data_IF_855073094158
#
_entry.id   IF_855073094158
#
_cell.length_a   1.000
_cell.length_b   1.000
_cell.length_c   1.000
_cell.angle_alpha   90.00
_cell.angle_beta   90.00
_cell.angle_gamma   90.00
#
_symmetry.space_group_name_H-M   'P 1'
#
loop_
_entity.id
_entity.type
_entity.pdbx_description
1 polymer ?
#
# COMPACT_ATOMS: atom_id res chain seq x y z
N UNK A 1 -16.95 -4.30 12.50
CA UNK A 1 -16.86 -3.12 11.16
C UNK A 1 -15.62 -3.66 10.10
N UNK A 2 -16.09 -2.88 9.01
CA UNK A 2 -15.17 -2.94 8.02
C UNK A 2 -13.75 -2.31 8.13
N UNK A 3 -12.74 -3.24 7.89
CA UNK A 3 -10.93 -2.42 8.08
C UNK A 3 -11.47 -1.62 6.27
N UNK A 4 -10.39 -0.40 6.32
CA UNK A 4 -10.36 0.07 5.45
C UNK A 4 -8.66 0.41 4.67
N UNK A 5 -8.81 -0.37 3.42
CA UNK A 5 -7.57 -0.21 2.75
C UNK A 5 -7.46 1.12 1.79
N UNK A 6 -5.96 1.45 1.98
CA UNK A 6 -5.91 3.07 1.28
C UNK A 6 -4.70 1.88 0.35
N UNK A 7 -5.53 2.51 -1.07
CA UNK A 7 -4.14 1.67 -2.39
C UNK A 7 -4.06 3.16 -3.19
N UNK A 8 -1.95 3.56 -3.00
CA UNK A 8 -1.73 4.27 -3.94
C UNK A 8 -0.92 3.69 -5.22
N UNK A 9 -1.83 3.68 -6.33
CA UNK A 9 -1.74 3.19 -7.19
C UNK A 9 -2.00 3.88 -8.79
N UNK A 10 -1.24 4.32 -9.57
CA UNK A 10 -1.01 4.84 -10.58
C UNK A 10 -1.67 4.48 -11.78
N UNK A 11 -1.84 3.02 -11.85
CA UNK A 11 -2.15 2.16 -12.82
C UNK A 11 -3.49 1.81 -12.48
N UNK A 12 -4.84 2.30 -13.81
CA UNK A 12 -5.80 2.27 -13.13
C UNK A 12 -6.48 0.66 -13.44
N UNK A 13 -5.61 -0.36 -14.19
CA UNK A 13 -6.33 -1.44 -14.34
C UNK A 13 -5.60 -2.39 -12.94
N UNK A 14 -4.72 -2.17 -12.37
CA UNK A 14 -3.99 -2.67 -11.02
C UNK A 14 -4.99 -1.69 -9.93
N UNK A 15 -5.39 -0.47 -9.95
CA UNK A 15 -5.94 -0.03 -8.75
C UNK A 15 -7.90 -0.45 -9.16
N UNK A 16 -8.46 -1.04 -10.19
CA UNK A 16 -9.32 -1.37 -10.29
C UNK A 16 -9.39 -3.16 -9.72
N UNK A 17 -8.17 -4.07 -10.17
CA UNK A 17 -7.86 -4.96 -9.71
C UNK A 17 -7.76 -5.38 -7.86
N UNK A 18 -7.05 -4.31 -7.60
CA UNK A 18 -6.86 -4.80 -5.99
C UNK A 18 -8.43 -3.98 -5.28
N UNK A 19 -8.90 -3.12 -6.06
CA UNK A 19 -10.51 -2.70 -5.03
C UNK A 19 -11.42 -3.70 -5.35
N UNK A 20 -11.62 -4.18 -6.32
CA UNK A 20 -12.38 -5.49 -6.85
C UNK A 20 -11.85 -6.91 -5.72
N UNK A 21 -10.83 -7.31 -5.52
CA UNK A 21 -10.63 -8.35 -4.80
C UNK A 21 -10.71 -7.80 -2.84
N UNK A 22 -9.96 -6.91 -2.34
CA UNK A 22 -10.22 -6.65 -1.72
C UNK A 22 -12.05 -6.36 -0.87
N UNK A 23 -12.61 -5.79 -2.11
CA UNK A 23 -14.20 -5.61 -1.50
C UNK A 23 -14.82 -6.57 -1.60
N UNK A 24 -14.40 -7.40 -2.64
CA UNK A 24 -15.07 -9.42 -2.58
C UNK A 24 -15.09 -10.10 -1.22
N UNK A 25 -14.04 -9.40 -0.47
CA UNK A 25 -13.51 -9.58 0.76
C UNK A 25 -13.63 -9.00 1.81
N UNK A 26 -14.76 -8.45 1.83
CA UNK A 26 -15.42 -7.36 2.78
C UNK A 26 -14.35 -6.11 3.25
N UNK A 27 -13.80 -6.00 2.81
CA UNK A 27 -12.69 -4.56 2.76
C UNK A 27 -13.49 -3.04 2.32
N UNK A 28 -13.03 -2.31 2.86
CA UNK A 28 -13.58 -0.66 2.52
C UNK A 28 -12.85 -0.59 1.81
N UNK A 29 -12.10 0.05 0.76
CA UNK A 29 -11.40 0.60 -0.31
C UNK A 29 -11.33 2.19 -0.96
N UNK A 30 -10.17 2.57 -0.85
CA UNK A 30 -10.16 4.02 -0.80
C UNK A 30 -8.98 4.37 -1.71
N UNK A 31 -8.72 5.21 -2.66
CA UNK A 31 -7.70 4.83 -3.91
C UNK A 31 -7.08 6.36 -4.07
N UNK A 32 -5.70 6.71 -4.63
CA UNK A 32 -5.24 7.82 -5.37
C UNK A 32 -4.57 7.47 -6.03
N UNK A 33 -3.66 7.87 -7.16
CA UNK A 33 -2.50 7.95 -8.09
C UNK A 33 -1.90 8.86 -7.75
N UNK A 34 -1.61 9.91 -6.63
CA UNK A 34 -1.18 10.84 -6.77
C UNK A 34 -0.33 10.61 -5.05
N UNK A 35 1.56 10.22 -5.17
CA UNK A 35 1.66 10.01 -3.63
C UNK A 35 1.88 11.39 -2.78
N UNK A 36 1.69 12.48 -3.34
CA UNK A 36 1.43 13.60 -2.31
C UNK A 36 0.07 13.39 -1.51
N UNK A 37 -1.09 13.23 -2.11
CA UNK A 37 -2.33 13.00 -2.22
C UNK A 37 -2.41 12.56 -0.94
N UNK A 38 -1.63 10.83 -1.14
CA UNK A 38 -2.00 10.01 -0.26
C UNK A 38 -1.15 10.32 0.78
N UNK A 39 -0.50 11.47 1.48
CA UNK A 39 -0.44 11.17 3.08
C UNK A 39 -1.49 12.57 3.88
N UNK A 40 -2.24 13.18 2.56
CA UNK A 40 -3.12 14.21 3.53
C UNK A 40 -4.50 13.13 3.17
N UNK A 41 -4.36 12.03 2.47
CA UNK A 41 -5.56 11.36 2.79
C UNK A 41 -5.30 9.96 4.02
N UNK A 42 -4.35 9.99 4.48
CA UNK A 42 -3.82 8.70 5.31
C UNK A 42 -4.15 9.78 6.63
N UNK A 43 -3.67 10.92 6.71
CA UNK A 43 -4.02 11.68 8.20
C UNK A 43 -5.67 11.64 7.78
N UNK A 44 -6.32 11.99 6.87
CA UNK A 44 -7.33 12.25 6.95
C UNK A 44 -8.82 10.75 7.04
N UNK A 45 -8.43 9.96 6.89
CA UNK A 45 -8.97 8.43 6.72
C UNK A 45 -8.56 7.73 7.77
N UNK A 46 -7.23 7.58 8.25
CA UNK A 46 -6.77 6.74 9.12
C UNK A 46 -6.72 4.99 8.91
N UNK A 47 -6.27 5.01 7.31
CA UNK A 47 -6.90 3.27 7.00
C UNK A 47 -6.04 2.40 7.73
N UNK A 48 -6.35 1.29 8.01
CA UNK A 48 -5.88 0.00 8.52
C UNK A 48 -4.61 -0.58 8.05
N UNK A 49 -4.71 -0.55 6.52
CA UNK A 49 -3.62 -0.63 5.77
C UNK A 49 -4.00 0.26 4.59
N UNK A 50 -2.04 0.44 3.98
CA UNK A 50 -1.75 1.65 2.47
C UNK A 50 -1.07 0.28 2.15
N UNK A 51 -1.92 0.21 0.99
CA UNK A 51 -0.92 -0.49 -0.17
C UNK A 51 -0.17 0.35 -0.91
N UNK A 52 0.96 0.42 -1.29
CA UNK A 52 1.93 1.38 -1.88
C UNK A 52 2.63 1.04 -3.03
N UNK A 53 2.07 1.72 -4.26
CA UNK A 53 2.86 1.82 -5.34
C UNK A 53 4.14 1.92 -5.45
N UNK A 54 5.63 1.23 -5.28
CA UNK A 54 6.85 2.17 -5.47
C UNK A 54 7.20 2.94 -6.24
N UNK A 55 6.25 2.83 -7.66
CA UNK A 55 6.73 3.18 -8.89
C UNK A 55 5.56 4.36 -9.44
N UNK A 56 5.13 5.17 -8.10
CA UNK A 56 4.64 6.73 -8.66
C UNK A 56 5.09 7.41 -9.50
N UNK A 57 4.52 7.95 -10.33
CA UNK A 57 5.12 9.28 -11.43
C UNK A 57 5.93 10.60 -10.37
N UNK A 58 4.92 10.76 -9.42
CA UNK A 58 5.64 12.33 -9.26
C UNK A 58 7.03 12.36 -7.87
N UNK A 59 6.44 11.02 -6.94
CA UNK A 59 7.38 10.59 -5.93
C UNK A 59 7.44 9.40 -5.43
N UNK A 60 8.47 8.87 -5.38
CA UNK A 60 8.81 7.35 -5.19
C UNK A 60 7.69 6.86 -3.74
N UNK A 61 6.78 5.64 -3.72
CA UNK A 61 5.97 5.05 -2.74
C UNK A 61 7.11 5.43 -1.48
N UNK A 62 8.19 4.36 -1.67
CA UNK A 62 9.32 4.81 -0.37
C UNK A 62 9.60 6.02 -0.02
N UNK A 63 9.73 7.51 -0.31
CA UNK A 63 9.57 8.58 0.09
C UNK A 63 7.81 8.82 0.67
N UNK A 64 7.00 8.42 0.33
CA UNK A 64 5.60 8.73 0.90
C UNK A 64 5.43 7.61 2.25
N UNK A 65 6.01 6.41 1.82
CA UNK A 65 6.44 5.65 3.22
C UNK A 65 7.14 6.53 4.30
N UNK A 66 8.38 6.97 4.31
CA UNK A 66 8.54 7.89 4.96
C UNK A 66 8.00 8.60 5.77
N UNK A 67 7.41 9.42 4.99
CA UNK A 67 6.78 10.39 5.64
C UNK A 67 5.67 10.12 6.50
N UNK A 68 5.38 9.16 6.18
CA UNK A 68 4.10 8.31 7.21
C UNK A 68 4.72 7.56 8.18
N UNK A 69 5.88 7.14 8.46
CA UNK A 69 6.82 6.27 9.25
C UNK A 69 7.17 7.24 9.85
N UNK A 70 7.74 8.72 9.12
CA UNK A 70 8.53 9.78 10.57
C UNK A 70 6.61 10.84 11.15
N UNK A 71 5.62 10.26 10.53
CA UNK A 71 4.61 10.75 11.83
C UNK A 71 4.29 9.99 12.79
N UNK A 72 4.41 10.30 14.06
CA UNK A 72 4.32 9.67 15.65
C UNK A 72 2.49 9.19 15.65
N UNK A 73 1.75 9.72 14.88
CA UNK A 73 0.26 9.46 14.53
C UNK A 73 -0.04 8.54 13.78
N UNK A 74 1.13 8.56 12.86
CA UNK A 74 0.55 7.42 11.15
C UNK A 74 1.59 6.31 11.45
N UNK A 75 2.63 6.46 12.15
CA UNK A 75 3.59 4.96 11.98
C UNK A 75 3.38 3.58 12.44
N UNK A 76 2.58 3.67 13.19
CA UNK A 76 1.61 2.56 13.96
C UNK A 76 0.89 2.12 12.19
N UNK A 77 0.42 2.49 11.37
CA UNK A 77 -0.31 1.79 10.11
C UNK A 77 0.67 1.38 9.21
N UNK A 78 0.33 -0.16 8.88
CA UNK A 78 1.31 -1.27 8.12
C UNK A 78 1.25 -0.51 6.76
N UNK A 79 2.39 -0.44 5.97
CA UNK A 79 2.45 -0.13 4.69
C UNK A 79 2.93 -1.73 3.83
N UNK A 80 2.18 -1.98 2.78
CA UNK A 80 2.82 -3.10 2.15
C UNK A 80 2.88 -2.53 0.57
N UNK A 81 4.01 -2.60 0.21
CA UNK A 81 4.57 -2.26 -0.86
C UNK A 81 4.51 -3.14 -2.06
N UNK A 82 4.21 -2.42 -3.30
CA UNK A 82 3.71 -3.36 -4.55
C UNK A 82 4.96 -2.42 -5.40
N UNK A 83 5.09 -3.41 -6.22
CA UNK A 83 6.46 -3.36 -7.23
C UNK A 83 6.78 -4.25 -7.98
N UNK A 84 6.90 -3.63 -9.34
CA UNK A 84 6.95 -4.79 -10.02
C UNK A 84 8.45 -4.73 -10.58
N UNK A 85 9.44 -4.64 -9.51
CA UNK A 85 11.05 -4.45 -9.31
C UNK A 85 11.25 -5.51 -8.06
N UNK A 86 11.20 -6.12 -8.01
CA UNK A 86 11.46 -6.86 -6.68
C UNK A 86 12.60 -8.01 -6.58
N UNK A 87 13.76 -6.94 -7.18
CA UNK A 87 15.48 -8.11 -7.08
C UNK A 87 15.69 -7.57 -5.47
N UNK A 88 16.54 -9.29 -5.48
CA UNK A 88 17.10 -9.36 -3.89
C UNK A 88 17.80 -7.75 -3.12
N UNK A 89 18.11 -6.75 -3.72
CA UNK A 89 18.54 -5.59 -3.55
C UNK A 89 17.20 -4.67 -3.48
N UNK A 90 16.18 -4.47 -4.02
CA UNK A 90 15.18 -3.96 -3.87
C UNK A 90 14.57 -4.52 -2.71
N UNK A 91 14.55 -5.62 -1.65
CA UNK A 91 13.90 -6.39 -0.45
C UNK A 91 14.32 -5.25 0.37
N UNK A 92 15.51 -5.17 0.26
CA UNK A 92 16.06 -4.51 1.85
C UNK A 92 15.75 -3.30 1.36
N UNK A 93 15.67 -2.10 0.66
CA UNK A 93 15.44 -1.34 0.55
C UNK A 93 14.14 -0.61 0.76
N UNK A 94 13.37 -1.55 0.24
CA UNK A 94 11.94 -1.42 0.91
C UNK A 94 11.45 -1.53 2.27
N UNK A 95 11.88 -2.63 2.84
CA UNK A 95 11.88 -2.64 4.37
C UNK A 95 12.90 -1.61 5.25
N UNK A 96 13.89 -1.48 4.84
CA UNK A 96 14.19 -0.14 5.57
C UNK A 96 13.86 1.14 5.00
N UNK A 97 13.04 1.24 4.11
CA UNK A 97 12.06 2.54 3.88
C UNK A 97 11.26 2.44 5.14
N UNK A 98 10.40 1.61 5.32
CA UNK A 98 9.78 1.83 6.89
C UNK A 98 8.08 0.51 6.00
N UNK A 99 8.58 -0.24 4.85
CA UNK A 99 7.07 -0.91 4.54
C UNK A 99 7.22 -2.74 5.61
N UNK A 100 6.13 -2.68 5.46
CA UNK A 100 6.04 -3.99 6.63
C UNK A 100 6.39 -5.33 5.87
N UNK A 101 5.90 -5.44 4.45
CA UNK A 101 6.04 -6.28 3.73
C UNK A 101 5.94 -6.07 2.03
N UNK A 102 6.40 -6.88 1.17
CA UNK A 102 5.84 -6.29 -0.09
C UNK A 102 5.44 -7.51 -0.81
N UNK A 103 4.89 -7.01 -2.19
CA UNK A 103 4.23 -7.61 -3.11
C UNK A 103 4.69 -7.20 -4.59
N UNK A 104 5.24 -8.35 -5.22
CA UNK A 104 5.77 -8.21 -6.73
C UNK A 104 4.47 -8.21 -7.66
N UNK A 105 4.82 -7.15 -8.41
CA UNK A 105 3.66 -7.67 -9.67
C UNK A 105 4.46 -8.32 -11.26
N UNK A 106 3.72 -9.46 -11.47
CA UNK A 106 1.96 -8.92 -11.55
C UNK A 106 1.84 -9.81 -10.16
N UNK A 107 0.96 -9.53 -9.74
CA UNK A 107 0.06 -10.22 -8.09
C UNK A 107 -0.18 -11.44 -8.60
N UNK A 108 0.22 -12.03 -7.52
CA UNK A 108 -0.68 -13.61 -7.34
C UNK A 108 -1.35 -13.07 -6.08
N UNK A 109 -3.09 -13.40 -6.04
CA UNK A 109 -4.45 -13.04 -6.19
C UNK A 109 -4.51 -14.20 -4.71
N UNK A 110 -3.73 -14.97 -4.44
CA UNK A 110 -4.18 -15.81 -2.98
C UNK A 110 -2.75 -15.17 -2.35
N UNK A 111 -1.85 -14.95 -2.56
CA UNK A 111 -0.93 -14.26 -2.04
C UNK A 111 -1.49 -12.52 -1.14
N UNK A 112 -2.21 -11.40 -2.46
CA UNK A 112 -2.38 -10.76 -2.14
C UNK A 112 -3.16 -10.38 -0.90
N UNK A 113 -4.46 -11.28 -1.05
CA UNK A 113 -5.13 -11.51 0.35
C UNK A 113 -4.95 -12.33 1.62
N UNK A 114 -3.88 -12.95 1.43
CA UNK A 114 -2.87 -13.54 2.40
C UNK A 114 -2.34 -12.49 3.21
N UNK A 115 -1.63 -11.60 2.55
CA UNK A 115 -0.77 -10.74 2.85
C UNK A 115 -1.93 -10.05 3.98
N UNK A 116 -3.06 -9.12 3.16
CA UNK A 116 -3.84 -8.37 3.63
C UNK A 116 -4.36 -8.65 5.13
N UNK A 117 -4.99 -10.16 4.74
CA UNK A 117 -5.45 -10.61 5.95
C UNK A 117 -4.36 -10.82 7.29
N UNK A 118 -3.14 -11.12 6.90
CA UNK A 118 -1.77 -11.36 8.36
C UNK A 118 -1.80 -9.55 8.67
N UNK A 119 -2.22 -8.58 8.02
CA UNK A 119 -1.96 -7.42 8.87
C UNK A 119 -3.16 -7.39 9.55
N UNK A 120 -4.07 -6.91 8.95
CA UNK A 120 -5.89 -6.42 9.52
C UNK A 120 -6.82 -7.42 9.69
N UNK A 121 -6.60 -8.70 9.21
CA UNK A 121 -7.38 -9.68 9.36
C UNK A 121 -8.34 -10.02 8.07
#
# INVERSE_FOLDING_TARGET
MAKTVLIVEDNELNMKLFRDLLEAHGYRTEGTSNGFEALDLVRKLRPDLILMDIQLPQVSGLEVTRWIKDDPELRAIPVVAVTAFAMKGDEERIREGGCEAYLSKPISVGKFIETVRRFIG
#
